data_IF_142925517367
#
_entry.id   IF_142925517367
#
_cell.length_a   1.000
_cell.length_b   1.000
_cell.length_c   1.000
_cell.angle_alpha   90.00
_cell.angle_beta   90.00
_cell.angle_gamma   90.00
#
_symmetry.space_group_name_H-M   'P 1'
#
loop_
_entity.id
_entity.type
_entity.pdbx_description
1 polymer ?
#
# COMPACT_ATOMS: atom_id res chain seq x y z
N UNK A 1 6.57 4.76 9.32
CA UNK A 1 5.74 4.84 8.19
C UNK A 1 5.13 5.49 7.39
N UNK A 2 4.61 5.18 6.01
CA UNK A 2 4.57 6.86 5.21
C UNK A 2 2.91 6.01 4.56
N UNK A 3 1.86 7.01 4.84
CA UNK A 3 0.77 7.03 4.23
C UNK A 3 0.21 8.32 3.49
N UNK A 4 -0.95 7.50 2.36
CA UNK A 4 -1.67 8.78 1.71
C UNK A 4 -2.54 9.46 1.94
N UNK A 5 -2.23 10.88 1.82
CA UNK A 5 -3.07 11.55 3.10
C UNK A 5 -4.16 12.12 1.85
N UNK A 6 -5.47 13.22 2.37
CA UNK A 6 -6.13 13.93 1.63
C UNK A 6 -5.13 14.63 0.51
N UNK A 7 -6.20 15.01 -0.95
CA UNK A 7 -5.31 15.30 -1.83
C UNK A 7 -3.70 15.29 -2.65
N UNK A 8 -3.40 13.82 -2.28
CA UNK A 8 -1.77 12.73 -2.13
C UNK A 8 -1.51 13.31 -1.49
N UNK A 9 -1.10 14.14 -0.48
CA UNK A 9 -0.03 14.62 0.35
C UNK A 9 0.45 13.18 0.94
N UNK A 10 1.89 13.29 1.25
CA UNK A 10 2.39 12.27 1.33
C UNK A 10 2.79 12.28 3.15
N UNK A 11 2.15 11.25 4.07
CA UNK A 11 2.10 11.80 5.58
C UNK A 11 2.82 10.52 6.15
N UNK A 12 4.08 11.26 6.88
CA UNK A 12 4.58 10.62 7.96
C UNK A 12 4.40 10.58 8.90
N UNK A 13 3.32 9.00 9.17
CA UNK A 13 3.26 8.71 10.73
C UNK A 13 4.05 8.66 11.59
N UNK A 14 5.36 9.13 11.66
CA UNK A 14 6.14 9.51 12.68
C UNK A 14 6.17 10.16 13.19
N UNK A 15 5.34 11.31 12.62
CA UNK A 15 5.00 12.63 12.86
C UNK A 15 4.09 13.22 13.19
N UNK A 16 2.89 12.21 13.36
CA UNK A 16 1.37 12.30 13.60
C UNK A 16 1.19 13.18 14.94
N UNK A 17 0.66 13.84 15.43
CA UNK A 17 0.31 14.26 16.70
C UNK A 17 -1.19 14.72 16.45
N UNK A 18 -2.14 15.00 15.89
CA UNK A 18 -3.41 15.23 15.56
C UNK A 18 -3.78 14.43 14.40
N UNK A 19 -5.34 14.02 14.92
CA UNK A 19 -6.43 13.30 13.39
C UNK A 19 -5.61 13.93 12.15
N UNK A 20 -6.13 13.18 11.58
CA UNK A 20 -6.02 12.68 9.57
C UNK A 20 -6.44 11.85 9.16
N UNK A 21 -6.48 12.27 7.93
CA UNK A 21 -7.49 11.47 6.70
C UNK A 21 -6.38 10.77 5.87
N UNK A 22 -6.23 9.30 5.41
CA UNK A 22 -6.04 8.59 5.12
C UNK A 22 -6.58 7.71 3.75
N UNK A 23 -5.97 7.28 2.75
CA UNK A 23 -6.18 6.81 1.52
C UNK A 23 -6.54 4.97 2.28
N UNK A 24 -7.87 4.44 1.91
CA UNK A 24 -7.66 3.00 1.99
C UNK A 24 -8.49 2.66 1.07
N UNK A 25 -8.59 0.92 0.56
CA UNK A 25 -9.30 0.90 -0.81
C UNK A 25 -9.75 -0.45 0.31
N UNK A 26 -11.41 -0.18 0.25
CA UNK A 26 -11.97 -0.87 1.44
C UNK A 26 -13.02 -1.65 0.93
N UNK A 27 -13.14 -3.39 1.38
CA UNK A 27 -14.15 -4.68 1.03
C UNK A 27 -15.19 -4.24 2.10
N UNK A 28 -15.54 -2.97 2.72
CA UNK A 28 -16.52 -3.08 3.32
C UNK A 28 -17.78 -3.39 3.18
N UNK A 29 -18.26 -2.31 2.30
CA UNK A 29 -18.98 -3.21 1.25
C UNK A 29 -18.58 -3.97 0.11
N UNK A 30 -18.34 -5.47 0.37
CA UNK A 30 -18.46 -6.50 -0.62
C UNK A 30 -18.60 -6.29 -2.31
N UNK A 31 -20.18 -5.67 -1.69
CA UNK A 31 -20.72 -5.35 -3.76
C UNK A 31 -20.46 -3.90 -4.13
N UNK A 32 -19.42 -3.37 -3.44
CA UNK A 32 -18.85 -2.05 -3.97
C UNK A 32 -17.33 -1.72 -3.64
N UNK A 33 -16.57 -2.49 -3.71
CA UNK A 33 -15.38 -2.58 -3.30
C UNK A 33 -14.67 -0.62 -4.06
N UNK A 34 -14.01 0.34 -3.05
CA UNK A 34 -13.67 1.64 -3.65
C UNK A 34 -12.70 2.01 -2.58
N UNK A 35 -11.70 2.96 -3.12
CA UNK A 35 -11.25 3.42 -2.31
C UNK A 35 -12.20 4.82 -1.32
N UNK A 36 -11.67 4.55 0.15
CA UNK A 36 -12.39 5.87 0.84
C UNK A 36 -10.89 6.45 1.42
N UNK A 37 -11.50 8.00 1.90
CA UNK A 37 -10.57 8.58 2.91
C UNK A 37 -11.03 8.47 4.04
N UNK A 38 -10.21 7.29 4.67
CA UNK A 38 -10.48 7.19 6.03
C UNK A 38 -10.24 7.74 6.76
N UNK A 39 -10.65 8.22 8.19
CA UNK A 39 -9.82 8.94 9.85
C UNK A 39 -9.48 8.04 10.39
N UNK A 40 -8.35 8.60 10.98
CA UNK A 40 -7.53 8.00 12.05
C UNK A 40 -7.30 9.12 13.21
N UNK A 41 -8.45 8.75 14.78
CA UNK A 41 -8.04 9.60 15.51
C UNK A 41 -7.01 9.31 16.43
N UNK A 42 -6.03 7.82 16.30
CA UNK A 42 -5.37 7.49 16.96
C UNK A 42 -4.06 6.53 16.14
N UNK A 43 -3.08 6.74 16.54
CA UNK A 43 -2.26 5.87 15.94
C UNK A 43 -1.36 4.61 16.84
N UNK A 44 -0.99 3.89 15.81
CA UNK A 44 -1.24 2.58 16.69
C UNK A 44 0.56 2.04 17.06
N UNK A 45 1.33 2.14 17.75
CA UNK A 45 2.56 2.15 17.95
C UNK A 45 3.25 0.21 17.99
N UNK A 46 4.38 -0.40 17.27
CA UNK A 46 4.75 -2.15 17.84
C UNK A 46 5.81 -2.08 17.94
N UNK A 47 6.70 -2.99 18.04
CA UNK A 47 7.98 -3.56 17.70
C UNK A 47 7.74 -4.80 16.72
N UNK A 48 8.44 -4.54 15.48
CA UNK A 48 8.58 -6.18 14.82
C UNK A 48 9.47 -5.89 14.00
N UNK A 49 10.45 -6.94 13.43
CA UNK A 49 10.61 -7.03 12.04
C UNK A 49 10.85 -6.39 10.90
N UNK A 50 11.00 -5.93 9.94
CA UNK A 50 10.65 -5.03 8.76
C UNK A 50 11.73 -5.98 7.73
N UNK A 51 11.07 -5.92 6.65
CA UNK A 51 11.89 -6.16 5.25
C UNK A 51 11.97 -4.80 4.44
N UNK A 52 13.52 -4.86 3.88
CA UNK A 52 13.40 -3.63 2.95
C UNK A 52 12.74 -4.25 1.55
N UNK A 53 12.08 -3.23 0.71
CA UNK A 53 11.90 -3.60 -0.54
C UNK A 53 12.19 -2.87 -1.57
N UNK A 54 12.50 -3.53 -2.47
CA UNK A 54 13.28 -2.15 -3.49
C UNK A 54 11.78 -2.96 -4.77
N UNK A 55 11.18 -1.67 -5.27
CA UNK A 55 10.12 -1.40 -5.94
C UNK A 55 10.56 -0.53 -7.27
N UNK A 56 10.52 -1.16 -8.00
CA UNK A 56 11.09 -0.63 -9.49
C UNK A 56 12.44 0.55 -9.22
N UNK A 57 13.45 -0.02 -8.30
CA UNK A 57 14.53 0.52 -7.99
C UNK A 57 14.36 1.76 -6.41
N UNK A 58 13.17 1.93 -5.95
CA UNK A 58 12.83 2.64 -5.00
C UNK A 58 13.42 1.54 -3.67
N UNK A 59 13.76 2.17 -2.17
CA UNK A 59 13.62 1.23 -1.55
C UNK A 59 12.43 1.66 -0.48
N UNK A 60 11.78 0.93 -0.23
CA UNK A 60 10.85 1.02 1.18
C UNK A 60 10.94 -0.17 2.05
N UNK A 61 10.35 0.67 3.51
CA UNK A 61 10.52 -0.71 4.63
C UNK A 61 9.16 -0.54 5.09
N UNK A 62 8.67 -1.40 5.14
CA UNK A 62 7.70 -2.22 5.67
C UNK A 62 7.98 -3.16 6.69
N UNK A 63 6.72 -3.70 8.38
CA UNK A 63 6.61 -4.44 8.74
C UNK A 63 7.01 -6.19 8.38
N UNK A 64 7.74 -6.92 8.73
CA UNK A 64 6.99 -7.93 8.01
C UNK A 64 6.39 -8.97 7.94
N UNK A 65 5.28 -8.89 8.92
CA UNK A 65 3.96 -9.64 8.84
C UNK A 65 2.81 -8.40 8.09
N UNK A 66 3.18 -7.82 7.22
CA UNK A 66 2.58 -7.19 6.29
C UNK A 66 2.19 -8.07 4.94
N UNK A 67 1.25 -7.83 4.65
CA UNK A 67 1.45 -8.11 2.88
C UNK A 67 0.60 -6.78 1.79
N UNK A 68 1.13 -7.37 0.80
CA UNK A 68 1.39 -6.13 -0.42
C UNK A 68 0.22 -7.20 -1.92
N UNK A 69 -0.36 -5.91 -2.41
CA UNK A 69 -1.07 -6.55 -3.21
C UNK A 69 -0.40 -6.52 -4.89
N UNK A 70 -0.41 -7.45 -5.34
CA UNK A 70 0.43 -7.94 -6.25
C UNK A 70 -0.39 -8.76 -7.55
N UNK A 71 0.43 -8.67 -8.54
CA UNK A 71 -0.42 -9.18 -9.53
C UNK A 71 0.05 -10.72 -9.81
N UNK A 72 -0.96 -11.70 -10.30
CA UNK A 72 -1.06 -12.81 -9.50
C UNK A 72 -1.51 -13.67 -11.00
N UNK A 73 -0.67 -13.07 -12.41
CA UNK A 73 -0.83 -13.35 -13.29
C UNK A 73 -2.83 -13.77 -13.86
N UNK A 74 -3.27 -14.36 -15.16
CA UNK A 74 -4.23 -14.25 -15.79
C UNK A 74 -5.03 -12.82 -14.96
N UNK A 75 -4.94 -12.09 -15.39
CA UNK A 75 -5.80 -10.96 -14.47
C UNK A 75 -6.35 -10.72 -13.67
N UNK A 76 -5.42 -11.85 -12.73
CA UNK A 76 -5.44 -12.00 -11.39
C UNK A 76 -4.95 -11.02 -10.14
N UNK A 77 -5.69 -10.27 -8.90
CA UNK A 77 -4.49 -9.82 -8.05
C UNK A 77 -4.50 -10.82 -7.09
N UNK A 78 -3.69 -10.88 -6.20
CA UNK A 78 -3.25 -11.83 -5.10
C UNK A 78 -2.63 -10.79 -3.59
N UNK A 79 -3.01 -11.17 -2.94
CA UNK A 79 -2.23 -11.04 -1.66
C UNK A 79 -1.07 -11.64 -1.36
N UNK A 80 0.62 -11.05 -1.24
CA UNK A 80 0.87 -11.58 -0.95
C UNK A 80 1.79 -11.44 0.56
N UNK A 81 1.44 -12.62 1.48
CA UNK A 81 2.43 -11.91 2.53
C UNK A 81 4.14 -11.61 2.22
N UNK A 82 4.44 -10.49 3.12
CA UNK A 82 5.94 -9.77 2.34
C UNK A 82 6.83 -10.66 3.35
N UNK A 83 6.40 -11.90 4.32
CA UNK A 83 7.37 -13.05 4.67
C UNK A 83 7.94 -13.80 3.42
N UNK A 84 7.26 -13.79 2.13
CA UNK A 84 6.98 -14.79 1.58
C UNK A 84 7.94 -14.44 0.27
N UNK A 85 7.83 -13.06 0.35
CA UNK A 85 8.85 -12.28 -0.72
C UNK A 85 10.16 -12.87 -1.31
N UNK A 86 10.75 -13.80 0.03
CA UNK A 86 12.09 -14.22 -0.14
C UNK A 86 12.07 -14.92 -1.21
N UNK A 87 11.37 -15.40 -1.51
CA UNK A 87 11.78 -16.46 -2.80
C UNK A 87 12.12 -16.05 -4.13
N UNK A 88 11.92 -15.00 -4.42
CA UNK A 88 11.55 -14.76 -6.20
C UNK A 88 11.24 -13.16 -6.09
N UNK A 89 11.09 -12.45 -7.35
CA UNK A 89 10.57 -11.62 -7.45
C UNK A 89 9.25 -11.33 -8.08
N UNK A 90 8.69 -10.08 -6.98
CA UNK A 90 7.11 -10.11 -7.25
C UNK A 90 6.95 -8.94 -8.41
N UNK A 91 5.29 -9.21 -9.14
CA UNK A 91 5.00 -7.77 -9.44
C UNK A 91 4.28 -7.61 -8.55
N UNK A 92 4.00 -6.27 -7.99
CA UNK A 92 3.25 -5.59 -7.46
C UNK A 92 2.67 -4.42 -8.00
N UNK A 93 0.97 -4.66 -7.65
CA UNK A 93 0.24 -3.46 -7.89
C UNK A 93 0.50 -1.87 -7.79
N UNK A 94 0.58 -0.75 -8.19
CA UNK A 94 0.39 0.56 -7.86
C UNK A 94 -0.81 1.57 -8.89
N UNK A 95 -1.09 2.22 -8.38
CA UNK A 95 -1.87 3.00 -8.89
C UNK A 95 -1.47 4.54 -8.70
N UNK A 96 -2.04 5.53 -9.23
CA UNK A 96 -2.40 7.07 -8.81
C UNK A 96 -3.46 7.36 -8.57
N UNK A 97 -4.05 8.40 -7.65
CA UNK A 97 -5.29 8.79 -7.39
C UNK A 97 -5.69 9.58 -8.47
N UNK A 98 -5.39 9.97 -9.91
CA UNK A 98 -5.71 10.75 -10.76
C UNK A 98 -6.33 9.92 -11.68
N UNK A 99 -5.69 8.48 -11.84
CA UNK A 99 -5.74 7.38 -12.78
C UNK A 99 -6.04 6.12 -12.45
N UNK A 100 -7.16 6.07 -11.25
CA UNK A 100 -7.71 5.36 -11.24
C UNK A 100 -7.75 3.80 -12.25
N UNK A 101 -8.04 4.30 -13.26
CA UNK A 101 -8.16 3.08 -14.68
C UNK A 101 -7.43 2.21 -15.20
N UNK A 102 -6.20 2.87 -14.63
CA UNK A 102 -4.94 1.53 -15.42
C UNK A 102 -4.08 1.18 -14.24
N UNK A 103 -3.90 -0.12 -13.48
CA UNK A 103 -2.99 -0.11 -12.49
C UNK A 103 -1.17 -0.15 -13.19
N UNK A 104 -0.10 0.05 -12.81
CA UNK A 104 1.12 0.05 -13.21
C UNK A 104 1.29 -1.62 -12.48
N UNK A 105 2.14 -2.19 -12.85
CA UNK A 105 2.71 -3.26 -12.54
C UNK A 105 3.97 -2.90 -12.72
N UNK A 106 4.74 -3.62 -11.19
CA UNK A 106 6.10 -2.93 -10.86
C UNK A 106 6.39 -3.84 -10.61
N UNK A 107 7.96 -4.21 -10.67
CA UNK A 107 8.81 -4.94 -10.33
C UNK A 107 9.33 -4.85 -8.71
N UNK A 108 9.03 -5.93 -7.99
CA UNK A 108 9.30 -5.71 -6.64
C UNK A 108 10.31 -6.91 -5.70
N UNK A 109 11.69 -6.56 -4.71
CA UNK A 109 12.36 -7.57 -4.58
C UNK A 109 12.64 -7.07 -3.17
N UNK A 110 13.15 -8.11 -2.50
CA UNK A 110 13.87 -7.90 -1.06
C UNK A 110 15.24 -7.78 -1.41
N UNK A 111 15.22 -6.53 -1.00
CA UNK A 111 16.74 -6.16 -0.43
C UNK A 111 17.78 -6.33 0.66
N UNK A 112 17.01 -6.61 1.78
CA UNK A 112 16.88 -6.77 3.38
C UNK A 112 16.00 -7.30 4.21
N UNK A 113 16.61 -7.69 5.51
CA UNK A 113 15.62 -7.81 6.23
C UNK A 113 16.13 -6.65 8.01
N UNK A 114 15.63 -6.07 8.15
CA UNK A 114 15.55 -5.08 9.57
C UNK A 114 15.21 -5.94 10.75
N UNK A 115 15.78 -6.56 11.43
CA UNK A 115 15.71 -6.99 12.33
C UNK A 115 14.91 -6.73 13.89
N UNK A 116 14.57 -5.64 13.78
CA UNK A 116 13.87 -4.69 14.85
C UNK A 116 13.83 -3.71 14.50
N UNK A 117 12.20 -2.78 14.36
CA UNK A 117 11.96 -1.05 13.91
C UNK A 117 10.51 -1.26 15.03
N UNK A 118 10.68 -0.22 15.68
CA UNK A 118 9.16 0.51 15.74
C UNK A 118 8.45 1.36 14.93
N UNK A 119 7.33 0.62 14.72
CA UNK A 119 6.54 0.85 13.60
C UNK A 119 5.43 1.94 14.19
N UNK A 120 5.05 2.71 13.93
CA UNK A 120 4.02 3.83 13.58
C UNK A 120 3.02 3.67 12.59
N UNK A 121 1.78 3.13 12.96
CA UNK A 121 0.74 3.40 11.75
C UNK A 121 -0.56 3.68 11.94
N UNK A 122 -1.37 4.17 10.90
CA UNK A 122 -2.75 4.57 11.50
C UNK A 122 -3.33 3.16 12.32
N UNK A 123 -4.62 3.64 12.61
CA UNK A 123 -5.58 2.40 13.29
C UNK A 123 -6.46 2.08 11.86
N UNK A 124 -5.98 0.78 10.82
CA UNK A 124 -6.19 0.43 9.57
C UNK A 124 -7.90 -0.23 10.17
N UNK A 125 -8.95 -0.07 9.40
CA UNK A 125 -10.22 -0.77 9.57
C UNK A 125 -10.06 -2.43 8.54
N UNK A 126 -10.65 -3.45 9.85
CA UNK A 126 -9.97 -4.81 9.43
C UNK A 126 -10.68 -5.72 7.68
N UNK A 127 -11.02 -4.68 7.03
CA UNK A 127 -11.53 -4.43 6.09
C UNK A 127 -11.00 -3.91 4.72
N UNK A 128 -10.01 -3.32 4.74
CA UNK A 128 -8.82 -1.86 4.00
C UNK A 128 -7.62 -2.77 4.11
N UNK A 129 -7.29 -2.09 2.65
CA UNK A 129 -5.55 -1.97 2.28
C UNK A 129 -5.52 -0.88 2.51
N UNK A 130 -4.44 -0.61 3.37
CA UNK A 130 -3.53 1.11 3.58
C UNK A 130 -2.89 1.18 1.76
N UNK A 131 -3.16 2.89 1.71
CA UNK A 131 -2.17 3.45 0.65
C UNK A 131 -1.21 3.51 0.73
N UNK A 132 -0.45 2.91 0.33
CA UNK A 132 1.48 3.58 0.63
C UNK A 132 2.07 4.39 -0.50
N UNK A 133 2.59 5.60 0.00
CA UNK A 133 3.02 6.01 -1.06
C UNK A 133 4.64 5.72 -1.44
N UNK A 134 4.75 5.40 -2.64
CA UNK A 134 6.13 5.48 -3.59
C UNK A 134 6.44 7.12 -4.05
N UNK A 135 7.63 6.94 -3.12
CA UNK A 135 8.51 9.07 -2.88
C UNK A 135 8.97 9.11 -4.42
N UNK A 136 9.30 8.63 -5.58
CA UNK A 136 9.55 9.37 -6.44
C UNK A 136 8.93 8.97 -7.90
N UNK A 137 7.82 8.37 -8.04
CA UNK A 137 6.97 7.84 -8.92
C UNK A 137 5.81 8.48 -8.70
N UNK A 138 6.26 9.53 -10.06
CA UNK A 138 4.56 10.37 -10.44
C UNK A 138 4.63 10.35 -11.67
N UNK A 139 2.79 10.56 -11.78
CA UNK A 139 2.04 10.18 -13.03
C UNK A 139 2.08 11.30 -13.40
N UNK A 140 2.08 11.66 -14.66
CA UNK A 140 1.88 13.00 -15.58
C UNK A 140 -0.15 12.98 -15.57
N UNK A 141 -0.52 14.07 -14.89
CA UNK A 141 -2.00 13.93 -15.17
C UNK A 141 -2.01 15.01 -16.30
N UNK A 142 -3.32 15.06 -16.76
CA UNK A 142 -3.41 15.39 -18.19
C UNK A 142 -3.51 17.06 -18.56
N UNK A 143 -3.89 16.93 -16.73
CA UNK A 143 -3.89 18.92 -16.68
C UNK A 143 -2.50 19.33 -16.28
N UNK A 144 -1.16 18.49 -16.45
CA UNK A 144 0.16 18.34 -16.03
C UNK A 144 0.69 18.77 -14.22
N UNK A 145 -0.46 18.28 -13.44
CA UNK A 145 -0.29 17.96 -12.14
C UNK A 145 0.15 16.72 -12.27
N UNK A 146 1.21 16.24 -10.80
CA UNK A 146 1.68 15.32 -10.63
C UNK A 146 0.84 14.66 -9.56
N UNK A 147 0.58 13.10 -9.48
CA UNK A 147 -0.08 12.51 -8.70
C UNK A 147 1.03 11.60 -8.17
N UNK A 148 0.80 11.13 -6.70
CA UNK A 148 1.91 10.08 -6.41
C UNK A 148 1.35 9.12 -6.73
N UNK A 149 2.08 8.35 -7.09
CA UNK A 149 2.17 6.30 -6.99
C UNK A 149 2.25 5.85 -5.88
N UNK A 150 0.80 4.94 -5.58
CA UNK A 150 0.73 4.36 -4.36
C UNK A 150 0.69 2.61 -4.32
N UNK A 151 1.41 2.26 -4.10
CA UNK A 151 1.30 0.48 -3.12
C UNK A 151 -0.11 0.13 -2.28
N UNK A 152 -1.11 -0.88 -2.31
CA UNK A 152 -1.93 -1.08 -0.93
C UNK A 152 -0.97 -2.47 -0.44
N UNK A 153 -1.11 -1.98 0.90
CA UNK A 153 -0.64 -2.92 2.03
C UNK A 153 -1.56 -3.54 3.03
N UNK A 154 -1.73 -4.34 3.79
CA UNK A 154 -2.39 -4.79 4.77
C UNK A 154 -1.98 -5.81 5.93
N UNK A 155 -2.00 -5.23 7.13
CA UNK A 155 -1.57 -6.07 8.20
C UNK A 155 -2.06 -7.57 8.43
N UNK A 156 -1.20 -8.38 8.51
CA UNK A 156 -1.47 -9.90 7.81
C UNK A 156 -2.92 -10.58 8.71
N UNK A 157 -3.29 -11.40 8.17
CA UNK A 157 -4.73 -11.76 8.81
C UNK A 157 -6.27 -11.88 7.85
N UNK A 158 -5.79 -11.18 6.50
CA UNK A 158 -6.45 -11.14 5.84
C UNK A 158 -6.31 -11.91 4.30
N UNK A 159 -6.25 -13.26 4.36
CA UNK A 159 -6.01 -13.87 2.86
C UNK A 159 -7.03 -13.32 2.27
N UNK A 160 -6.81 -12.93 0.70
CA UNK A 160 -7.78 -12.48 -0.14
C UNK A 160 -7.23 -12.77 -1.73
N UNK A 161 -7.93 -13.21 -2.34
CA UNK A 161 -7.81 -13.18 -3.76
C UNK A 161 -9.14 -12.23 -4.78
N UNK A 162 -8.71 -11.42 -5.62
CA UNK A 162 -9.24 -10.40 -6.43
C UNK A 162 -8.78 -10.69 -8.24
N UNK A 163 -10.10 -10.50 -8.24
CA UNK A 163 -10.32 -10.13 -10.13
C UNK A 163 -9.71 -8.69 -10.52
N UNK A 164 -8.93 -8.42 -11.36
CA UNK A 164 -8.27 -7.20 -11.45
C UNK A 164 -9.56 -6.15 -11.80
N UNK A 165 -11.00 -6.84 -12.27
CA UNK A 165 -11.88 -6.16 -12.68
C UNK A 165 -13.15 -5.50 -11.73
N UNK A 166 -12.74 -6.34 -10.41
CA UNK A 166 -12.75 -5.44 -8.84
C UNK A 166 -12.24 -4.69 -8.73
N UNK A 167 -11.05 -4.21 -9.40
CA UNK A 167 -10.10 -3.11 -8.77
C UNK A 167 -10.26 -1.95 -10.09
N UNK A 168 -10.60 -2.24 -11.20
CA UNK A 168 -10.98 -1.35 -12.86
C UNK A 168 -12.55 -0.72 -12.07
N UNK A 169 -12.25 0.35 -11.40
CA UNK A 169 -13.97 0.94 -11.62
C UNK A 169 -13.56 2.48 -12.48
#
# INVERSE_FOLDING_TARGET
>A
MQVLGENGQIIDTDNIRKPFHFYTFSYRDPENVDYYLDYSGSILSFDFPGIQLSIDGELHEFPSNWGILCYGGDDSLITIPLSDFIAMPHKVVSRSMDFCVIPHIMDATITGIIPRRNWTIPNIPSKSLMAYPLKKQQTHSVAGETSPLFVLLFPMGIEKSFSLEDYIV
#
